data_IF_417882639865
#
_entry.id   IF_417882639865
#
_cell.length_a   1.000
_cell.length_b   1.000
_cell.length_c   1.000
_cell.angle_alpha   90.00
_cell.angle_beta   90.00
_cell.angle_gamma   90.00
#
_symmetry.space_group_name_H-M   'P 1'
#
loop_
_entity.id
_entity.type
_entity.pdbx_description
1 polymer ?
#
# COMPACT_ATOMS: atom_id res chain seq x y z
N UNK A 1 -7.28 2.10 -9.75
CA UNK A 1 -7.08 1.50 -9.85
C UNK A 1 -8.37 0.64 -10.22
N UNK A 2 -8.06 -1.28 -10.94
CA UNK A 2 -9.37 -1.86 -11.91
C UNK A 2 -9.56 -2.93 -10.51
N UNK A 3 -10.98 -3.25 -10.19
CA UNK A 3 -10.96 -4.26 -8.79
C UNK A 3 -11.85 -5.54 -9.90
N UNK A 4 -10.88 -6.51 -8.90
CA UNK A 4 -11.26 -8.12 -9.63
C UNK A 4 -12.28 -8.28 -8.00
N UNK A 5 -13.44 -8.45 -8.05
CA UNK A 5 -14.53 -8.61 -6.89
C UNK A 5 -14.05 -10.06 -5.81
N UNK A 6 -13.55 -9.59 -4.88
CA UNK A 6 -12.68 -11.08 -3.93
C UNK A 6 -14.00 -11.18 -2.86
N UNK A 7 -14.52 -10.08 -2.49
CA UNK A 7 -15.59 -9.68 -1.46
C UNK A 7 -15.90 -8.50 -1.51
N UNK A 8 -17.47 -8.28 -0.79
CA UNK A 8 -18.28 -7.34 -0.97
C UNK A 8 -18.75 -7.23 -2.15
N UNK A 9 -20.11 -6.24 -2.44
CA UNK A 9 -20.73 -5.75 -3.38
C UNK A 9 -19.98 -4.97 -4.17
N UNK A 10 -19.48 -5.33 -5.78
CA UNK A 10 -19.50 -3.72 -6.14
C UNK A 10 -20.20 -2.54 -6.41
N UNK A 11 -21.47 -3.31 -6.60
CA UNK A 11 -22.65 -2.02 -6.34
C UNK A 11 -22.57 -1.19 -4.80
N UNK A 12 -21.95 -1.60 -3.77
CA UNK A 12 -22.09 -0.79 -2.81
C UNK A 12 -20.50 0.13 -2.93
N UNK A 13 -20.72 1.35 -2.98
CA UNK A 13 -19.24 2.52 -3.26
C UNK A 13 -18.19 2.26 -2.43
N UNK A 14 -18.90 1.86 -1.21
CA UNK A 14 -17.34 1.84 0.60
C UNK A 14 -16.84 0.64 0.08
N UNK A 15 -17.55 -0.58 -0.63
CA UNK A 15 -16.40 -1.82 -1.14
C UNK A 15 -15.69 -1.72 -2.35
N UNK A 16 -15.55 -0.43 -2.76
CA UNK A 16 -14.87 -0.01 -4.04
C UNK A 16 -13.14 0.40 -3.47
N UNK A 17 -12.47 0.12 -4.54
CA UNK A 17 -11.13 1.17 -3.96
C UNK A 17 -11.00 2.28 -4.56
N UNK A 18 -10.44 3.51 -3.97
CA UNK A 18 -9.86 3.44 -2.45
C UNK A 18 -10.52 3.05 -1.57
N UNK A 19 -10.14 2.24 -0.27
CA UNK A 19 -11.11 2.10 0.35
C UNK A 19 -11.00 3.12 1.91
N UNK A 20 -12.05 3.92 1.63
CA UNK A 20 -11.88 4.82 2.74
C UNK A 20 -12.31 4.45 3.71
N UNK A 21 -11.74 5.06 4.88
CA UNK A 21 -12.07 4.50 6.63
C UNK A 21 -10.87 5.68 7.62
N UNK A 22 -11.33 6.37 8.39
CA UNK A 22 -10.94 6.51 9.57
C UNK A 22 -9.84 7.96 9.05
N UNK A 23 -10.05 8.48 8.07
CA UNK A 23 -8.79 9.89 7.12
C UNK A 23 -7.80 8.92 6.65
N UNK A 24 -7.92 7.81 6.26
CA UNK A 24 -7.19 7.02 5.37
C UNK A 24 -7.31 6.91 4.05
N UNK A 25 -6.84 6.67 2.97
CA UNK A 25 -7.00 5.92 1.23
C UNK A 25 -6.58 4.78 1.48
N UNK A 26 -7.06 3.72 1.03
CA UNK A 26 -6.11 2.04 1.01
C UNK A 26 -6.62 1.87 -0.44
N UNK A 27 -5.47 1.41 -1.27
CA UNK A 27 -5.87 0.41 -2.51
C UNK A 27 -4.86 -1.23 -1.92
N UNK A 28 -5.65 -1.81 -2.40
CA UNK A 28 -5.07 -3.07 -1.82
C UNK A 28 -5.46 -4.43 -3.04
N UNK A 29 -4.50 -4.77 -3.96
CA UNK A 29 -4.22 -6.01 -4.34
C UNK A 29 -4.18 -7.15 -3.57
N UNK A 30 -4.86 -8.08 -3.07
CA UNK A 30 -4.73 -9.37 -2.98
C UNK A 30 -6.13 -9.90 -2.10
N UNK A 31 -5.45 -10.87 -1.21
CA UNK A 31 -6.70 -11.43 -0.08
C UNK A 31 -6.01 -11.54 1.27
N UNK A 32 -6.13 -10.75 1.70
CA UNK A 32 -6.04 -10.93 3.74
C UNK A 32 -6.56 -12.56 4.45
N UNK A 33 -6.37 -13.62 3.96
CA UNK A 33 -6.78 -14.90 5.01
C UNK A 33 -7.06 -15.05 6.12
N UNK A 34 -6.33 -14.13 7.02
CA UNK A 34 -6.82 -14.46 8.70
C UNK A 34 -7.40 -13.01 9.16
N UNK A 35 -8.31 -12.69 8.21
CA UNK A 35 -9.34 -11.55 8.40
C UNK A 35 -10.12 -11.64 9.83
N UNK A 36 -10.77 -12.80 10.10
CA UNK A 36 -11.88 -13.21 11.05
C UNK A 36 -10.68 -13.29 12.40
N UNK A 37 -9.62 -13.75 12.71
CA UNK A 37 -8.89 -14.54 13.73
C UNK A 37 -8.22 -13.02 13.81
N UNK A 38 -8.12 -11.76 13.24
CA UNK A 38 -7.82 -10.46 13.75
C UNK A 38 -9.10 -9.89 14.07
N UNK A 39 -10.09 -9.54 13.26
CA UNK A 39 -11.78 -8.90 13.60
C UNK A 39 -11.50 -9.49 15.29
N UNK A 40 -11.78 -10.98 15.49
CA UNK A 40 -11.58 -11.15 16.91
C UNK A 40 -10.90 -11.10 17.90
N UNK A 41 -9.40 -11.01 17.44
CA UNK A 41 -8.45 -11.10 18.54
C UNK A 41 -8.71 -9.34 18.83
N UNK A 42 -8.53 -8.35 18.13
CA UNK A 42 -8.58 -7.16 18.21
C UNK A 42 -9.92 -6.21 18.70
N UNK A 43 -11.27 -7.19 18.81
CA UNK A 43 -12.49 -6.52 19.19
C UNK A 43 -12.56 -5.54 18.20
N UNK A 44 -12.38 -5.84 16.20
CA UNK A 44 -12.79 -4.75 15.55
C UNK A 44 -13.84 -4.90 14.79
N UNK A 45 -14.72 -3.93 15.51
CA UNK A 45 -16.66 -4.09 14.09
C UNK A 45 -15.94 -3.87 12.92
N UNK A 46 -16.34 -4.46 12.23
CA UNK A 46 -16.36 -4.83 10.35
C UNK A 46 -17.65 -3.73 10.37
N UNK A 47 -17.29 -2.57 9.02
CA UNK A 47 -18.27 -1.93 8.39
C UNK A 47 -18.38 -2.33 7.06
N UNK A 48 -17.05 -2.23 6.60
CA UNK A 48 -17.07 -2.80 4.82
C UNK A 48 -17.33 -4.06 4.16
N UNK A 49 -17.81 -4.58 3.49
CA UNK A 49 -17.51 -5.93 2.55
C UNK A 49 -16.46 -6.33 2.36
N UNK A 50 -15.55 -5.79 2.48
CA UNK A 50 -13.87 -5.83 2.15
C UNK A 50 -12.97 -6.18 3.15
N UNK A 51 -12.34 -6.92 2.80
CA UNK A 51 -11.39 -7.70 3.66
C UNK A 51 -9.79 -6.21 4.20
N UNK A 52 -9.90 -5.87 2.82
CA UNK A 52 -8.73 -4.24 3.52
C UNK A 52 -9.09 -3.60 3.93
N UNK A 53 -10.28 -3.16 4.43
CA UNK A 53 -10.57 -2.40 5.85
C UNK A 53 -9.94 -2.54 7.26
N UNK A 54 -9.79 -4.45 7.31
CA UNK A 54 -8.74 -4.39 8.29
C UNK A 54 -7.73 -4.56 8.48
N UNK A 55 -6.79 -3.65 7.61
CA UNK A 55 -5.47 -3.06 7.45
C UNK A 55 -5.93 -1.70 8.26
N UNK A 56 -6.71 -1.12 7.73
CA UNK A 56 -6.99 0.89 8.27
C UNK A 56 -7.30 0.43 9.80
N UNK A 57 -7.82 -0.25 10.11
CA UNK A 57 -8.42 -0.69 11.65
C UNK A 57 -7.17 -0.72 11.95
N UNK A 58 -6.87 -2.16 12.09
CA UNK A 58 -5.38 -2.29 12.48
C UNK A 58 -4.26 -0.86 12.58
N UNK A 59 -4.18 -0.56 11.43
CA UNK A 59 -3.33 1.31 11.38
C UNK A 59 -3.17 2.23 12.29
N UNK A 60 -5.27 2.49 12.48
CA UNK A 60 -4.96 3.54 13.28
C UNK A 60 -5.33 2.87 14.54
N UNK A 61 -5.99 1.82 14.90
CA UNK A 61 -5.80 1.45 16.77
C UNK A 61 -3.54 1.74 16.58
N UNK A 62 -3.09 1.38 16.08
CA UNK A 62 -1.63 1.47 16.26
C UNK A 62 -1.18 3.25 16.38
N UNK A 63 -1.61 3.63 15.76
CA UNK A 63 -1.75 4.88 16.00
C UNK A 63 -2.36 5.52 17.15
N UNK A 64 -3.55 5.20 17.64
CA UNK A 64 -3.85 5.48 18.85
C UNK A 64 -2.77 5.01 19.88
N UNK A 65 -2.20 4.00 20.19
CA UNK A 65 -0.94 3.57 20.88
C UNK A 65 0.03 4.51 20.63
N UNK A 66 0.06 5.66 20.06
CA UNK A 66 1.01 6.42 20.21
C UNK A 66 2.45 6.20 18.75
N UNK A 67 2.47 4.70 18.05
CA UNK A 67 3.34 4.33 17.10
C UNK A 67 2.78 5.46 15.69
N UNK A 68 4.41 6.19 15.55
CA UNK A 68 4.43 6.84 13.77
C UNK A 68 3.62 6.11 13.33
N UNK A 69 3.50 6.33 12.00
CA UNK A 69 2.40 6.54 10.55
C UNK A 69 3.24 4.97 10.20
N UNK A 70 4.89 5.04 9.75
CA UNK A 70 5.58 4.33 9.54
C UNK A 70 5.53 2.66 10.27
N UNK A 71 5.40 2.94 11.41
CA UNK A 71 5.54 1.97 12.69
C UNK A 71 3.90 1.38 12.69
N UNK A 72 2.70 1.70 12.82
CA UNK A 72 1.68 1.65 12.49
C UNK A 72 1.16 1.15 11.35
N UNK A 73 1.84 1.19 10.10
CA UNK A 73 1.89 0.55 8.91
C UNK A 73 3.06 -1.02 9.12
N UNK A 74 3.72 -0.99 9.17
CA UNK A 74 4.63 -1.97 9.35
C UNK A 74 4.02 -3.17 10.62
N UNK A 75 3.51 -2.65 11.39
CA UNK A 75 2.77 -3.49 12.51
C UNK A 75 1.67 -4.01 12.22
N UNK A 76 0.69 -3.23 10.85
CA UNK A 76 -0.45 -3.75 10.82
C UNK A 76 0.02 -4.74 9.96
N UNK A 77 1.03 -4.49 8.59
CA UNK A 77 1.30 -5.66 7.57
C UNK A 77 1.70 -6.85 8.30
N UNK A 78 2.53 -6.25 9.06
CA UNK A 78 3.19 -7.63 9.79
C UNK A 78 2.45 -8.87 10.47
N UNK A 79 0.70 -8.36 11.02
CA UNK A 79 -0.27 -9.38 11.23
C UNK A 79 -0.95 -9.81 10.59
N UNK A 80 -1.35 -8.88 9.30
CA UNK A 80 -2.05 -9.62 7.87
C UNK A 80 -1.56 -10.61 7.13
N UNK A 81 -1.81 -11.81 7.15
CA UNK A 81 -1.76 -13.02 5.82
C UNK A 81 -2.42 -13.10 4.82
N UNK A 82 -1.44 -13.52 3.64
CA UNK A 82 -1.74 -13.66 2.42
C UNK A 82 -0.63 -12.95 1.46
N UNK A 83 -1.12 -12.97 0.32
CA UNK A 83 -0.76 -12.50 -0.85
C UNK A 83 -1.26 -11.04 -1.05
N UNK A 84 -0.73 -10.15 -0.87
CA UNK A 84 -0.90 -8.41 -0.12
C UNK A 84 -0.29 -7.61 -1.31
N UNK A 85 -0.74 -6.24 -1.73
CA UNK A 85 0.21 -5.60 -2.14
C UNK A 85 -0.95 -4.22 -2.01
N UNK A 86 -0.53 -3.29 -0.75
CA UNK A 86 -1.08 -1.96 -0.08
C UNK A 86 -0.39 -0.68 -0.67
N UNK A 87 -1.16 0.15 -1.31
CA UNK A 87 -0.64 1.96 -1.19
C UNK A 87 -1.67 2.68 0.23
N UNK A 88 -1.39 2.68 0.84
CA UNK A 88 -1.88 3.87 1.74
C UNK A 88 -1.43 5.10 2.23
N UNK A 89 -2.39 5.71 2.10
CA UNK A 89 -2.57 7.55 2.43
C UNK A 89 -3.03 7.89 3.17
N UNK A 90 -2.34 8.08 4.86
CA UNK A 90 -3.28 8.79 5.98
C UNK A 90 -3.29 10.67 5.45
N UNK A 91 -4.78 10.96 5.87
CA UNK A 91 -5.07 12.35 5.19
C UNK A 91 -3.84 13.25 6.55
N UNK A 92 -3.25 12.71 7.74
CA UNK A 92 -2.25 13.58 8.40
C UNK A 92 -0.96 12.83 8.26
N UNK A 93 -0.27 12.46 6.99
CA UNK A 93 0.53 12.58 6.70
C UNK A 93 0.83 12.66 5.30
N UNK A 94 2.31 13.29 5.05
CA UNK A 94 2.78 13.28 3.38
C UNK A 94 3.45 12.44 3.05
N UNK A 95 3.15 10.80 3.47
CA UNK A 95 3.51 9.91 3.15
C UNK A 95 2.32 9.12 2.39
N UNK A 96 3.03 8.44 1.20
CA UNK A 96 2.34 7.44 0.83
C UNK A 96 2.78 6.13 1.33
N UNK A 97 2.57 5.22 2.03
CA UNK A 97 3.04 3.91 2.19
C UNK A 97 2.71 2.92 1.56
N UNK A 98 3.74 2.07 1.08
CA UNK A 98 3.53 0.75 0.20
C UNK A 98 4.31 -0.49 0.67
N UNK A 99 3.76 -1.29 0.41
CA UNK A 99 4.38 -2.86 0.79
C UNK A 99 3.73 -3.86 -0.24
N UNK A 100 4.50 -5.01 -0.70
CA UNK A 100 3.77 -6.27 -1.01
C UNK A 100 4.59 -7.64 -0.64
N UNK A 101 3.82 -8.28 -0.32
CA UNK A 101 3.97 -9.64 0.24
C UNK A 101 4.53 -10.70 -0.53
N UNK A 102 4.00 -10.47 -1.99
CA UNK A 102 3.95 -11.03 -2.95
C UNK A 102 5.00 -10.94 -4.54
N UNK A 103 5.67 -10.04 -4.32
CA UNK A 103 6.47 -8.74 -4.76
C UNK A 103 6.06 -8.62 -6.31
N UNK A 104 4.18 -8.52 -6.25
CA UNK A 104 4.05 -7.59 -7.23
C UNK A 104 3.28 -6.35 -7.11
N UNK A 105 4.76 -5.54 -6.64
CA UNK A 105 4.81 -3.80 -6.85
C UNK A 105 6.25 -3.91 -7.62
N UNK A 106 5.92 -2.60 -7.83
CA UNK A 106 7.06 -2.30 -9.28
C UNK A 106 7.33 -0.57 -8.84
N UNK A 107 8.43 0.07 -8.08
CA UNK A 107 8.41 1.23 -8.18
C UNK A 107 9.39 1.88 -9.23
N UNK A 108 9.45 3.23 -9.38
CA UNK A 108 9.97 4.30 -9.80
C UNK A 108 10.02 5.53 -9.23
N UNK A 109 11.61 5.82 -8.84
CA UNK A 109 11.65 6.90 -8.37
C UNK A 109 12.09 8.03 -8.60
N UNK A 110 12.61 9.03 -8.92
CA UNK A 110 13.58 10.01 -9.38
C UNK A 110 13.41 11.51 -8.79
N UNK A 111 13.90 11.87 -7.85
CA UNK A 111 14.36 12.95 -7.05
C UNK A 111 14.63 13.94 -7.73
N UNK A 112 15.46 14.38 -8.77
CA UNK A 112 15.48 15.00 -9.46
C UNK A 112 14.49 16.08 -10.53
N UNK A 113 13.42 15.25 -11.06
CA UNK A 113 12.00 14.99 -11.46
C UNK A 113 10.82 15.29 -10.97
N UNK A 114 11.02 15.05 -9.21
CA UNK A 114 10.26 14.54 -8.25
C UNK A 114 8.80 13.80 -8.33
N UNK A 115 9.27 12.78 -9.59
CA UNK A 115 8.58 11.99 -10.05
C UNK A 115 8.35 10.70 -9.57
N UNK A 116 7.60 9.98 -8.72
CA UNK A 116 7.17 8.53 -8.32
C UNK A 116 6.45 7.97 -9.06
N UNK A 117 6.11 6.51 -9.19
CA UNK A 117 5.31 5.81 -10.00
C UNK A 117 5.81 4.47 -9.97
N UNK A 118 4.34 3.87 -9.13
CA UNK A 118 4.12 2.72 -8.26
C UNK A 118 3.03 1.90 -9.68
N UNK A 119 2.73 0.72 -9.68
CA UNK A 119 2.26 -0.26 -10.38
C UNK A 119 2.47 -2.08 -10.50
N UNK A 120 1.35 -2.63 -9.61
CA UNK A 120 1.54 -4.00 -9.94
C UNK A 120 2.09 -4.83 -10.66
N UNK A 121 2.05 -4.35 -12.37
CA UNK A 121 2.47 -4.53 -13.63
C UNK A 121 3.74 -4.09 -14.14
N UNK A 122 5.15 -4.81 -14.24
CA UNK A 122 6.13 -4.12 -14.45
C UNK A 122 6.11 -3.52 -16.33
N UNK A 123 5.41 -4.35 -16.61
CA UNK A 123 5.29 -3.47 -17.86
C UNK A 123 4.64 -2.49 -18.51
N UNK A 124 3.43 -2.02 -17.43
CA UNK A 124 2.84 -0.98 -17.52
C UNK A 124 3.38 0.15 -16.77
N UNK A 125 4.18 -0.16 -15.93
CA UNK A 125 5.07 0.61 -15.84
C UNK A 125 6.27 1.35 -15.95
N UNK A 126 6.91 0.11 -17.36
CA UNK A 126 8.04 0.39 -18.14
C UNK A 126 7.20 1.14 -19.28
N UNK A 127 5.98 0.75 -19.51
CA UNK A 127 5.37 1.61 -21.18
C UNK A 127 5.25 3.11 -20.66
N UNK A 128 4.39 3.68 -18.87
CA UNK A 128 4.48 4.87 -18.71
C UNK A 128 5.88 5.86 -18.63
N UNK A 129 7.11 4.80 -17.81
CA UNK A 129 8.00 5.36 -17.78
C UNK A 129 8.55 5.87 -19.12
N UNK A 130 8.55 4.64 -20.39
CA UNK A 130 8.99 5.01 -21.94
C UNK A 130 7.89 6.17 -22.60
N UNK A 131 6.75 6.47 -22.16
CA UNK A 131 5.85 7.55 -22.54
C UNK A 131 6.36 8.86 -22.23
N UNK A 132 6.80 9.26 -21.15
CA UNK A 132 7.26 9.89 -19.75
C UNK A 132 8.86 10.34 -20.71
N UNK A 133 9.25 9.68 -21.00
CA UNK A 133 10.68 9.65 -21.42
C UNK A 133 10.91 10.20 -23.07
N UNK A 134 10.39 9.51 -23.27
CA UNK A 134 9.88 10.48 -24.79
C UNK A 134 9.96 12.25 -25.12
N UNK A 135 8.84 12.45 -23.77
CA UNK A 135 8.64 13.76 -23.50
C UNK A 135 9.67 14.90 -23.09
N UNK A 136 10.40 13.83 -21.92
CA UNK A 136 11.48 14.49 -21.45
C UNK A 136 12.86 14.20 -21.78
N UNK A 137 12.89 13.37 -22.09
CA UNK A 137 14.37 12.66 -22.69
C UNK A 137 15.37 12.43 -21.65
N UNK A 138 14.61 12.19 -20.16
CA UNK A 138 15.52 11.77 -18.75
C UNK A 138 14.84 10.41 -18.46
N UNK A 139 14.33 9.87 -18.51
CA UNK A 139 13.52 8.53 -17.59
C UNK A 139 14.37 7.34 -18.04
N UNK A 140 14.70 6.70 -16.89
CA UNK A 140 15.46 5.71 -17.24
C UNK A 140 14.70 4.05 -16.87
N UNK A 141 14.35 3.71 -16.92
CA UNK A 141 13.20 2.30 -17.18
C UNK A 141 14.33 1.38 -16.03
N UNK A 142 15.41 1.31 -16.53
CA UNK A 142 16.31 0.44 -15.68
C UNK A 142 16.62 0.44 -14.16
N UNK A 143 15.95 2.27 -13.64
CA UNK A 143 16.26 2.29 -12.40
C UNK A 143 14.90 1.85 -11.25
N UNK A 144 14.07 0.73 -12.07
CA UNK A 144 12.83 0.52 -11.78
C UNK A 144 13.00 -0.61 -10.18
N UNK A 145 12.77 -0.06 -9.35
CA UNK A 145 13.18 -0.50 -7.92
C UNK A 145 11.79 -1.90 -7.83
N UNK A 146 12.17 -3.44 -7.45
CA UNK A 146 11.51 -4.34 -7.47
C UNK A 146 11.23 -4.49 -6.10
N UNK A 147 9.82 -4.69 -5.62
CA UNK A 147 9.64 -4.71 -4.32
C UNK A 147 10.16 -6.07 -3.60
N UNK A 148 10.41 -5.84 -2.16
CA UNK A 148 11.14 -7.24 -1.14
C UNK A 148 9.74 -7.17 -0.16
N UNK A 149 9.78 -8.57 -0.14
CA UNK A 149 8.34 -8.69 1.07
C UNK A 149 8.75 -8.40 2.38
N UNK A 150 9.99 -8.16 3.00
CA UNK A 150 10.49 -7.44 3.82
C UNK A 150 10.87 -6.36 3.84
N UNK A 151 10.17 -5.59 2.93
CA UNK A 151 10.20 -3.78 3.27
C UNK A 151 9.27 -3.34 2.74
N UNK A 152 8.78 -2.19 3.46
CA UNK A 152 8.00 -1.01 3.27
C UNK A 152 8.94 0.14 2.54
N UNK A 153 8.32 1.04 1.75
CA UNK A 153 8.36 1.95 0.90
C UNK A 153 7.75 3.30 0.66
N UNK A 154 8.35 4.22 1.51
CA UNK A 154 7.51 5.70 2.23
C UNK A 154 7.43 7.02 1.06
N UNK A 155 7.17 7.34 0.37
CA UNK A 155 7.03 8.19 -0.41
C UNK A 155 6.51 9.57 -0.18
N UNK A 156 7.38 10.76 0.26
CA UNK A 156 6.99 11.93 0.82
C UNK A 156 6.59 12.56 -0.49
N UNK A 157 4.92 12.97 -0.55
CA UNK A 157 4.77 13.72 -1.83
C UNK A 157 5.16 14.81 -2.00
N UNK A 158 5.70 15.98 -0.80
CA UNK A 158 6.00 17.37 -0.86
C UNK A 158 7.54 17.05 -1.23
N UNK A 159 8.85 16.33 -0.69
CA UNK A 159 9.71 16.76 -0.78
C UNK A 159 10.21 15.57 -1.96
N UNK A 160 9.32 14.50 -2.47
CA UNK A 160 9.47 13.75 -3.52
C UNK A 160 10.77 12.87 -3.22
N UNK A 161 10.70 12.55 -1.44
CA UNK A 161 11.87 11.72 -0.88
C UNK A 161 11.11 10.23 -0.86
N UNK A 162 12.17 9.40 -1.35
CA UNK A 162 11.69 7.41 -0.96
C UNK A 162 12.01 6.97 0.19
N UNK A 163 12.02 6.57 0.71
CA UNK A 163 12.46 5.97 2.11
C UNK A 163 12.42 3.99 1.87
N UNK A 164 12.78 3.79 1.82
CA UNK A 164 13.19 2.23 2.12
C UNK A 164 13.21 1.61 3.76
N UNK A 165 12.17 0.78 4.10
CA UNK A 165 12.88 0.73 5.85
C UNK A 165 12.36 -1.00 5.77
N UNK A 166 13.40 -1.80 6.41
CA UNK A 166 12.68 -3.31 6.72
C UNK A 166 11.32 -3.51 7.69
N UNK A 167 10.60 -4.53 7.71
CA UNK A 167 9.68 -5.20 8.32
C UNK A 167 10.37 -6.23 9.18
N UNK A 168 9.88 -6.26 10.12
CA UNK A 168 9.55 -7.37 10.73
C UNK A 168 8.47 -8.90 10.56
N UNK A 169 8.68 -9.57 9.78
CA UNK A 169 7.86 -10.54 9.85
C UNK A 169 8.28 -11.86 10.30
N UNK A 170 9.04 -11.74 11.19
CA UNK A 170 8.97 -12.97 12.09
C UNK A 170 8.15 -13.92 13.00
N UNK A 171 6.87 -12.69 13.14
CA UNK A 171 5.98 -13.49 13.38
C UNK A 171 4.58 -14.28 12.52
N UNK A 172 4.95 -14.27 11.43
CA UNK A 172 4.09 -14.46 10.13
C UNK A 172 4.14 -16.34 9.76
#
# INVERSE_FOLDING_TARGET
HTRMTTGGSEEINHNNQPVLKENCALIHNGIIVNERDILNKYDITKEYGVDSEVLISLFTRNLAKGYSHLQSFQESISLVNGANTFALIPANSKNIYLHSSNKSLYLFHDSDLKISMFSSERNVLKSAINSLSKKTKKLNYESMIFSNRNKTYSINYESSELRISDVDLSNK
#
